data_IF_323050189930
#
_entry.id   IF_323050189930
#
_cell.length_a   1.000
_cell.length_b   1.000
_cell.length_c   1.000
_cell.angle_alpha   90.00
_cell.angle_beta   90.00
_cell.angle_gamma   90.00
#
_symmetry.space_group_name_H-M   'P 1'
#
loop_
_entity.id
_entity.type
_entity.pdbx_description
1 polymer ?
#
# COMPACT_ATOMS: atom_id res chain seq x y z
N UNK A 1 64.64 -12.63 9.22
CA UNK A 1 63.15 -12.90 8.65
C UNK A 1 62.13 -13.41 9.17
N UNK A 2 61.43 -12.85 10.42
CA UNK A 2 60.09 -13.30 10.86
C UNK A 2 59.15 -13.21 9.72
N UNK A 3 58.65 -14.55 9.50
CA UNK A 3 57.41 -14.96 8.98
C UNK A 3 56.22 -14.37 9.59
N UNK A 4 55.24 -13.13 9.29
CA UNK A 4 54.29 -13.10 10.13
C UNK A 4 53.52 -14.00 8.94
N UNK A 5 52.96 -15.21 10.04
CA UNK A 5 51.41 -15.95 9.85
C UNK A 5 50.06 -14.63 9.82
N UNK A 6 49.55 -15.02 8.70
CA UNK A 6 48.43 -14.09 7.92
C UNK A 6 47.57 -15.27 8.88
N UNK A 7 46.67 -15.11 9.82
CA UNK A 7 45.79 -15.98 10.64
C UNK A 7 44.58 -15.50 9.81
N UNK A 8 44.36 -17.24 9.43
CA UNK A 8 42.76 -17.70 8.34
C UNK A 8 41.89 -16.69 9.28
N UNK A 9 41.82 -16.75 10.61
CA UNK A 9 40.92 -16.28 11.50
C UNK A 9 40.30 -14.93 10.60
N UNK A 10 41.24 -14.06 10.67
CA UNK A 10 41.23 -12.50 10.80
C UNK A 10 40.64 -11.99 9.21
N UNK A 11 40.47 -12.82 8.11
CA UNK A 11 39.91 -12.98 6.90
C UNK A 11 38.34 -12.80 7.46
N UNK A 12 37.91 -13.96 7.84
CA UNK A 12 36.64 -13.96 8.11
C UNK A 12 35.15 -12.60 8.82
N UNK A 13 36.34 -12.42 9.56
CA UNK A 13 36.32 -11.06 10.62
C UNK A 13 35.93 -10.10 9.88
N UNK A 14 37.37 -9.60 9.13
CA UNK A 14 37.05 -8.75 7.94
C UNK A 14 36.23 -8.60 7.03
N UNK A 15 35.44 -9.75 6.57
CA UNK A 15 34.51 -9.97 5.34
C UNK A 15 33.18 -9.20 5.91
N UNK A 16 32.62 -9.70 7.30
CA UNK A 16 32.08 -9.22 8.41
C UNK A 16 31.75 -8.07 8.21
N UNK A 17 33.33 -7.33 8.81
CA UNK A 17 33.05 -5.87 8.97
C UNK A 17 33.11 -4.87 7.93
N UNK A 18 33.31 -5.98 6.39
CA UNK A 18 32.97 -4.56 5.33
C UNK A 18 31.55 -4.87 4.78
N UNK A 19 30.97 -6.01 4.83
CA UNK A 19 29.75 -6.35 4.63
C UNK A 19 28.39 -5.78 5.38
N UNK A 20 28.80 -5.63 6.96
CA UNK A 20 28.07 -4.25 7.58
C UNK A 20 28.27 -2.91 7.01
N UNK A 21 29.64 -2.56 6.60
CA UNK A 21 29.85 -0.92 6.52
C UNK A 21 29.34 -1.08 5.42
N UNK A 22 29.24 -1.96 4.10
CA UNK A 22 28.61 -1.57 3.06
C UNK A 22 27.00 -1.32 3.02
N UNK A 23 26.28 -2.27 4.03
CA UNK A 23 24.84 -2.00 4.51
C UNK A 23 24.38 -0.37 5.04
N UNK A 24 25.28 -0.34 5.94
CA UNK A 24 25.72 1.07 6.68
C UNK A 24 25.46 1.97 5.27
N UNK A 25 26.41 2.05 4.57
CA UNK A 25 26.80 2.74 3.72
C UNK A 25 25.33 2.78 2.98
N UNK A 26 24.77 1.71 2.51
CA UNK A 26 23.71 1.47 1.13
C UNK A 26 22.30 2.78 2.19
N UNK A 27 22.09 2.25 3.51
CA UNK A 27 21.05 2.75 4.08
C UNK A 27 21.13 4.21 3.94
N UNK A 28 22.50 4.55 4.46
CA UNK A 28 22.80 6.15 4.39
C UNK A 28 22.72 6.87 2.85
N UNK A 29 22.89 6.02 1.90
CA UNK A 29 22.55 6.81 0.69
C UNK A 29 20.90 6.60 0.43
N UNK A 30 20.29 5.46 0.85
CA UNK A 30 18.62 5.77 0.12
C UNK A 30 18.06 6.73 1.59
N UNK A 31 18.69 7.40 2.74
CA UNK A 31 17.90 8.06 3.02
C UNK A 31 18.30 9.88 2.72
N UNK A 32 19.83 9.81 2.44
CA UNK A 32 19.85 10.47 1.69
C UNK A 32 19.28 11.00 0.55
N UNK A 33 18.82 9.77 -0.68
CA UNK A 33 17.65 10.32 -1.70
C UNK A 33 16.37 10.35 -1.11
N UNK A 34 15.73 9.37 -0.16
CA UNK A 34 14.89 9.89 0.32
C UNK A 34 14.27 11.32 0.91
N UNK A 35 15.12 11.75 1.91
CA UNK A 35 15.24 13.22 2.27
C UNK A 35 15.39 14.41 1.30
N UNK A 36 15.89 13.94 0.07
CA UNK A 36 15.94 14.67 -1.02
C UNK A 36 14.87 15.09 -1.91
N UNK A 37 13.97 13.80 -1.82
CA UNK A 37 12.58 13.82 -1.82
C UNK A 37 11.73 14.00 -1.46
N UNK A 38 11.60 14.12 -0.08
CA UNK A 38 10.75 15.06 0.95
C UNK A 38 10.93 16.56 1.33
N UNK A 39 11.94 16.91 0.61
CA UNK A 39 12.25 18.43 0.65
C UNK A 39 11.69 18.67 -0.82
N UNK A 40 11.67 18.01 -1.73
CA UNK A 40 10.85 18.75 -2.91
C UNK A 40 9.01 18.49 -2.96
N UNK A 41 8.66 17.79 -2.17
CA UNK A 41 7.20 17.51 -2.06
C UNK A 41 5.96 18.74 -1.42
N UNK A 42 5.12 18.76 -2.06
CA UNK A 42 4.30 20.32 -1.78
C UNK A 42 3.98 19.81 -0.72
N UNK A 43 3.33 20.70 0.43
CA UNK A 43 2.70 20.67 1.82
C UNK A 43 1.66 19.53 1.66
N UNK A 44 1.76 19.06 2.69
CA UNK A 44 0.32 17.77 3.11
C UNK A 44 -0.37 18.33 2.84
N UNK A 45 -0.59 19.67 3.57
CA UNK A 45 -2.04 20.76 3.26
C UNK A 45 -2.38 21.02 2.09
N UNK A 46 -1.52 21.32 1.38
CA UNK A 46 -2.29 21.75 -0.22
C UNK A 46 -2.98 20.32 -0.48
N UNK A 47 -2.16 19.53 -0.74
CA UNK A 47 -2.49 18.44 -1.85
C UNK A 47 -3.58 17.83 -0.89
N UNK A 48 -3.85 17.55 0.10
CA UNK A 48 -4.63 16.81 0.74
C UNK A 48 -6.52 18.11 0.44
N UNK A 49 -6.26 19.38 0.36
CA UNK A 49 -7.51 19.79 -0.08
C UNK A 49 -7.68 19.94 -1.89
N UNK A 50 -6.64 19.93 -2.68
CA UNK A 50 -6.71 19.34 -4.09
C UNK A 50 -7.28 18.26 -4.46
N UNK A 51 -7.18 17.27 -3.38
CA UNK A 51 -7.47 15.81 -3.57
C UNK A 51 -8.48 15.68 -3.32
N UNK A 52 -9.57 16.45 -1.37
CA UNK A 52 -10.64 16.73 -1.63
C UNK A 52 -11.90 17.00 -2.92
N UNK A 53 -11.10 18.33 -3.32
CA UNK A 53 -12.04 19.14 -4.64
C UNK A 53 -11.81 17.94 -5.84
N UNK A 54 -11.04 16.96 -5.72
CA UNK A 54 -10.94 16.28 -6.76
C UNK A 54 -11.79 14.86 -6.61
N UNK A 55 -12.15 14.73 -5.60
CA UNK A 55 -13.08 13.79 -5.28
C UNK A 55 -14.02 13.88 -4.99
N UNK A 56 -14.36 15.27 -4.76
CA UNK A 56 -16.12 15.57 -4.61
C UNK A 56 -16.37 16.16 -5.91
N UNK A 57 -15.61 16.42 -6.91
CA UNK A 57 -15.34 16.69 -8.25
C UNK A 57 -16.74 15.86 -8.65
N UNK A 58 -16.88 14.55 -8.42
CA UNK A 58 -17.06 13.26 -9.26
C UNK A 58 -18.40 12.73 -8.34
N UNK A 59 -19.63 13.04 -8.72
CA UNK A 59 -20.43 11.73 -7.26
C UNK A 59 -20.17 10.38 -7.59
N UNK A 60 -20.03 9.29 -6.85
CA UNK A 60 -19.51 8.43 -6.72
C UNK A 60 -20.99 7.39 -6.31
N UNK A 61 -21.53 6.85 -7.48
CA UNK A 61 -22.44 6.11 -7.83
C UNK A 61 -22.85 4.90 -6.17
N UNK A 62 -22.03 4.21 -5.95
CA UNK A 62 -21.56 3.95 -4.32
C UNK A 62 -22.10 4.18 -3.13
N UNK A 63 -22.05 6.05 -3.61
CA UNK A 63 -21.99 6.35 -2.05
C UNK A 63 -23.34 6.73 -1.69
N UNK A 64 -24.06 7.00 -0.83
CA UNK A 64 -25.44 7.12 -0.60
C UNK A 64 -26.13 8.58 -0.84
N UNK A 65 -25.03 9.25 -1.09
CA UNK A 65 -25.23 11.10 -1.07
C UNK A 65 -25.25 11.24 -2.76
N UNK A 66 -25.61 10.32 -3.59
CA UNK A 66 -25.04 10.99 -5.35
C UNK A 66 -26.67 11.68 -5.89
N UNK A 67 -26.03 13.13 -5.94
CA UNK A 67 -26.87 13.55 -6.88
C UNK A 67 -27.24 13.03 -8.41
N UNK A 68 -28.15 12.22 -8.28
CA UNK A 68 -28.29 11.40 -9.83
C UNK A 68 -29.47 10.40 -9.77
N UNK A 69 -30.04 10.02 -10.84
CA UNK A 69 -31.28 9.10 -10.76
C UNK A 69 -30.56 7.11 -10.08
N UNK A 70 -31.41 7.34 -9.51
CA UNK A 70 -30.66 5.68 -8.96
C UNK A 70 -30.87 4.98 -9.82
N UNK A 71 -29.64 3.93 -10.09
CA UNK A 71 -29.51 3.72 -11.36
C UNK A 71 -30.18 1.34 -11.05
N UNK A 72 -31.26 1.17 -11.29
CA UNK A 72 -32.31 0.37 -11.01
C UNK A 72 -31.69 -1.23 -11.46
N UNK A 73 -30.17 -1.06 -12.22
CA UNK A 73 -29.84 -2.50 -12.71
C UNK A 73 -28.44 -2.67 -11.46
N UNK A 74 -28.39 -1.48 -10.70
CA UNK A 74 -27.43 -1.79 -9.25
C UNK A 74 -28.12 -2.92 -8.40
N UNK A 75 -29.53 -3.01 -8.69
CA UNK A 75 -29.82 -3.69 -7.33
C UNK A 75 -29.89 -5.30 -7.48
N UNK A 76 -29.30 -5.65 -8.58
CA UNK A 76 -28.29 -6.90 -9.07
C UNK A 76 -27.35 -7.55 -7.62
N UNK A 77 -26.48 -6.24 -8.02
CA UNK A 77 -25.11 -6.44 -6.73
C UNK A 77 -25.52 -6.38 -5.45
N UNK A 78 -25.94 -5.16 -4.99
CA UNK A 78 -26.48 -4.75 -3.86
C UNK A 78 -27.96 -5.08 -3.09
N UNK A 79 -28.72 -5.96 -3.73
CA UNK A 79 -30.25 -6.22 -2.69
C UNK A 79 -29.76 -7.61 -2.42
N UNK A 80 -28.84 -8.42 -2.44
CA UNK A 80 -28.04 -9.84 -1.78
C UNK A 80 -29.06 -10.70 -2.61
N UNK A 81 -28.61 -11.42 -2.49
CA UNK A 81 -29.96 -12.73 -3.30
C UNK A 81 -31.52 -12.55 -2.72
N UNK A 82 -32.35 -12.12 -4.09
CA UNK A 82 -33.19 -11.97 -3.99
C UNK A 82 -33.73 -13.39 -3.39
N UNK A 83 -34.75 -13.28 -1.93
CA UNK A 83 -35.10 -14.33 -1.05
C UNK A 83 -36.00 -15.41 -2.54
N UNK A 84 -35.31 -16.27 -3.06
CA UNK A 84 -36.13 -16.89 -3.68
C UNK A 84 -37.18 -17.52 -3.30
N UNK A 85 -38.72 -16.99 -4.21
CA UNK A 85 -39.96 -17.50 -3.41
C UNK A 85 -39.84 -18.50 -3.24
N UNK A 86 -40.31 -18.51 -1.52
CA UNK A 86 -40.52 -20.05 -0.78
C UNK A 86 -41.20 -20.92 -2.11
N UNK A 87 -40.19 -21.99 -2.26
CA UNK A 87 -41.23 -23.03 -3.02
C UNK A 87 -42.35 -23.66 -2.36
N UNK A 88 -43.93 -23.46 -3.17
CA UNK A 88 -44.41 -23.87 -2.46
C UNK A 88 -45.03 -25.46 -2.32
N UNK A 89 -43.80 -25.99 -2.13
CA UNK A 89 -43.26 -27.58 -2.15
C UNK A 89 -43.37 -27.75 -0.67
N UNK A 90 -44.31 -28.82 -0.20
CA UNK A 90 -44.49 -29.23 1.15
C UNK A 90 -42.75 -30.06 1.56
N UNK A 91 -42.12 -30.15 0.53
CA UNK A 91 -40.68 -30.42 1.54
C UNK A 91 -39.77 -29.19 2.15
N UNK A 92 -38.96 -28.97 2.88
CA UNK A 92 -38.10 -28.48 3.57
C UNK A 92 -36.63 -28.55 2.25
N UNK A 93 -36.84 -27.09 1.91
CA UNK A 93 -36.18 -26.95 0.95
C UNK A 93 -35.06 -25.87 1.40
N UNK A 94 -34.01 -26.38 1.91
CA UNK A 94 -32.62 -25.24 2.80
C UNK A 94 -31.90 -24.82 1.17
#
# INVERSE_FOLDING_TARGET
MSQGQVAVGDARGKHRIAAELKRMEQEARFLEEELAQVEKMDLASAVCQEFVVSVESRPDPLLPITNGPLNPAWDRWFEGPKERQPCRCHCFCL
#
